data_IF_155674620469
#
_entry.id   IF_155674620469
#
_cell.length_a   1.000
_cell.length_b   1.000
_cell.length_c   1.000
_cell.angle_alpha   90.00
_cell.angle_beta   90.00
_cell.angle_gamma   90.00
#
_symmetry.space_group_name_H-M   'P 1'
#
loop_
_entity.id
_entity.type
_entity.pdbx_description
1 polymer ?
#
# COMPACT_ATOMS: atom_id res chain seq x y z
N UNK A 1 -12.09 6.41 -49.14
CA UNK A 1 -12.09 6.46 -47.78
C UNK A 1 -12.96 6.08 -46.36
N UNK A 2 -13.43 5.11 -47.21
CA UNK A 2 -14.86 4.51 -46.05
C UNK A 2 -13.72 3.49 -45.22
N UNK A 3 -12.14 2.92 -45.52
CA UNK A 3 -11.48 2.06 -44.70
C UNK A 3 -11.23 2.57 -43.22
N UNK A 4 -11.05 3.94 -43.14
CA UNK A 4 -9.86 4.50 -41.93
C UNK A 4 -11.07 4.96 -40.73
N UNK A 5 -12.45 4.89 -40.97
CA UNK A 5 -13.71 5.45 -40.02
C UNK A 5 -14.06 4.18 -38.87
N UNK A 6 -13.85 3.00 -39.97
CA UNK A 6 -14.25 1.55 -39.74
C UNK A 6 -13.01 1.26 -38.52
N UNK A 7 -11.65 1.79 -38.70
CA UNK A 7 -10.56 1.17 -37.41
C UNK A 7 -10.93 2.24 -36.37
N UNK A 8 -11.39 3.58 -36.32
CA UNK A 8 -11.22 4.21 -35.81
C UNK A 8 -12.20 3.42 -34.41
N UNK A 9 -13.69 3.58 -35.08
CA UNK A 9 -14.94 3.16 -34.06
C UNK A 9 -14.80 2.04 -33.44
N UNK A 10 -13.46 0.64 -34.06
CA UNK A 10 -12.97 -0.36 -32.96
C UNK A 10 -12.09 -0.48 -32.30
N UNK A 11 -11.28 0.95 -32.50
CA UNK A 11 -10.41 1.24 -31.61
C UNK A 11 -10.56 2.20 -30.27
N UNK A 12 -12.07 2.87 -30.25
CA UNK A 12 -12.94 3.74 -29.31
C UNK A 12 -13.30 2.48 -28.85
N UNK A 13 -13.88 1.97 -29.33
CA UNK A 13 -15.17 0.34 -28.73
C UNK A 13 -13.82 -0.55 -27.59
N UNK A 14 -12.69 -0.92 -28.31
CA UNK A 14 -11.98 -1.63 -27.46
C UNK A 14 -10.72 -0.69 -25.94
N UNK A 15 -11.25 0.63 -26.30
CA UNK A 15 -10.64 1.17 -24.94
C UNK A 15 -11.57 1.53 -24.22
N UNK A 16 -12.89 1.93 -24.44
CA UNK A 16 -14.60 1.97 -23.51
C UNK A 16 -14.36 0.84 -22.52
N UNK A 17 -14.06 -0.61 -23.32
CA UNK A 17 -14.12 -1.86 -22.58
C UNK A 17 -13.25 -2.30 -21.20
N UNK A 18 -12.07 -1.88 -21.33
CA UNK A 18 -11.03 -1.35 -20.64
C UNK A 18 -11.44 -1.05 -19.75
N UNK A 19 -12.03 0.53 -19.74
CA UNK A 19 -12.09 1.66 -18.92
C UNK A 19 -13.33 0.97 -18.07
N UNK A 20 -14.50 0.53 -18.17
CA UNK A 20 -15.16 -0.07 -16.93
C UNK A 20 -14.75 -1.40 -16.20
N UNK A 21 -13.51 -2.48 -16.24
CA UNK A 21 -13.13 -3.01 -15.56
C UNK A 21 -11.82 -2.13 -14.97
N UNK A 22 -11.59 -1.19 -14.71
CA UNK A 22 -10.73 -0.55 -14.03
C UNK A 22 -11.75 0.39 -12.91
N UNK A 23 -13.02 0.82 -13.52
CA UNK A 23 -13.22 1.79 -12.57
C UNK A 23 -13.71 1.37 -11.22
N UNK A 24 -13.73 0.32 -10.38
CA UNK A 24 -13.53 0.03 -9.19
C UNK A 24 -12.18 -0.24 -8.73
N UNK A 25 -11.23 -0.44 -9.50
CA UNK A 25 -9.89 -0.56 -9.13
C UNK A 25 -9.28 1.05 -8.67
N UNK A 26 -9.65 2.21 -9.39
CA UNK A 26 -9.08 3.93 -9.06
C UNK A 26 -10.32 3.93 -8.43
N UNK A 27 -11.30 3.65 -7.66
CA UNK A 27 -11.88 4.58 -6.97
C UNK A 27 -11.72 4.55 -5.75
N UNK A 28 -11.22 3.26 -5.59
CA UNK A 28 -10.69 3.28 -4.13
C UNK A 28 -9.40 3.58 -3.62
N UNK A 29 -8.57 3.70 -4.61
CA UNK A 29 -6.86 4.56 -4.28
C UNK A 29 -7.38 5.71 -3.86
N UNK A 30 -8.57 6.34 -4.60
CA UNK A 30 -8.53 7.89 -4.15
C UNK A 30 -9.64 7.93 -2.76
N UNK A 31 -10.36 7.09 -3.00
CA UNK A 31 -10.81 7.07 -1.48
C UNK A 31 -10.27 7.14 -0.04
N UNK A 32 -9.42 6.39 -0.33
CA UNK A 32 -7.83 5.76 0.37
C UNK A 32 -7.12 6.83 0.84
N UNK A 33 -6.97 7.80 -0.90
CA UNK A 33 -5.78 8.83 -0.48
C UNK A 33 -6.89 9.99 0.44
N UNK A 34 -7.87 10.03 0.53
CA UNK A 34 -9.16 11.26 0.92
C UNK A 34 -8.88 11.41 2.68
N UNK A 35 -8.69 9.63 3.34
CA UNK A 35 -8.57 9.79 4.52
C UNK A 35 -6.96 10.02 4.79
N UNK A 36 -6.69 10.89 5.77
CA UNK A 36 -5.83 11.67 6.24
C UNK A 36 -5.31 10.36 7.49
N UNK A 37 -5.74 9.99 7.68
CA UNK A 37 -5.28 8.64 8.78
C UNK A 37 -4.36 7.52 8.43
N UNK A 38 -3.28 7.55 9.33
CA UNK A 38 -1.95 6.63 9.26
C UNK A 38 -2.85 5.28 9.27
N UNK A 39 -2.76 4.08 8.79
CA UNK A 39 -3.10 2.71 9.39
C UNK A 39 -1.99 1.53 9.30
N UNK A 40 -2.34 0.52 10.18
CA UNK A 40 -1.53 -0.22 10.60
C UNK A 40 -0.92 -0.97 8.94
N UNK A 41 0.29 -1.57 9.11
CA UNK A 41 0.69 -2.39 7.61
C UNK A 41 -0.40 -4.05 8.01
N UNK A 42 -0.44 -4.18 8.66
CA UNK A 42 -1.80 -5.21 8.92
C UNK A 42 -3.07 -5.12 7.75
N UNK A 43 -3.73 -3.53 8.55
CA UNK A 43 -4.72 -3.53 7.94
C UNK A 43 -4.96 -3.11 6.30
N UNK A 44 -3.64 -2.53 5.72
CA UNK A 44 -3.12 -2.06 4.55
C UNK A 44 -3.34 -3.81 3.77
N UNK A 45 -2.93 -4.79 4.19
CA UNK A 45 -2.76 -5.97 3.28
C UNK A 45 -4.10 -6.59 3.52
N UNK A 46 -5.01 -6.09 4.40
CA UNK A 46 -6.46 -6.43 4.05
C UNK A 46 -7.30 -5.37 2.75
N UNK A 47 -6.67 -4.58 3.21
CA UNK A 47 -7.00 -3.45 2.23
C UNK A 47 -6.89 -3.80 0.60
N UNK A 48 -5.52 -4.54 0.20
CA UNK A 48 -4.77 -4.64 -0.59
C UNK A 48 -5.32 -6.14 -1.30
N UNK A 49 -6.00 -7.38 -0.23
CA UNK A 49 -6.74 -8.31 -0.78
C UNK A 49 -8.01 -8.12 -0.92
N UNK A 50 -8.53 -7.18 -0.51
CA UNK A 50 -9.78 -6.58 -1.05
C UNK A 50 -9.72 -6.23 -1.94
N UNK A 51 -8.90 -5.34 -3.14
CA UNK A 51 -8.88 -4.76 -4.09
C UNK A 51 -8.19 -5.89 -5.08
N UNK A 52 -7.75 -7.43 -4.73
CA UNK A 52 -7.90 -8.55 -5.65
C UNK A 52 -6.85 -8.70 -5.10
N UNK A 53 -5.63 -8.51 -4.99
CA UNK A 53 -4.35 -9.19 -4.73
C UNK A 53 -4.34 -9.54 -3.47
N UNK A 54 -4.39 -10.88 -3.20
CA UNK A 54 -4.02 -11.77 -1.94
C UNK A 54 -3.34 -11.66 -1.42
N UNK A 55 -3.15 -11.25 -0.22
CA UNK A 55 -1.85 -10.82 0.60
C UNK A 55 -2.26 -11.01 1.91
N UNK A 56 -1.70 -11.72 2.52
CA UNK A 56 -1.91 -11.42 4.19
C UNK A 56 -1.30 -10.64 5.34
N UNK A 57 -1.46 -10.11 6.08
CA UNK A 57 -0.57 -9.52 6.74
C UNK A 57 1.17 -9.90 7.51
N UNK A 58 1.43 -10.95 7.51
CA UNK A 58 2.72 -11.29 7.31
C UNK A 58 3.51 -11.60 6.40
N UNK A 59 3.03 -11.66 4.67
CA UNK A 59 3.48 -11.37 4.02
C UNK A 59 3.99 -10.45 3.44
N UNK A 60 2.95 -9.31 3.41
CA UNK A 60 3.13 -7.80 3.11
C UNK A 60 4.18 -7.47 4.18
N UNK A 61 4.38 -8.05 5.46
CA UNK A 61 5.63 -7.52 6.35
C UNK A 61 6.77 -8.29 5.64
N UNK A 62 6.97 -9.57 4.99
CA UNK A 62 8.12 -9.98 4.17
C UNK A 62 8.38 -9.56 3.49
N UNK A 63 7.74 -9.04 2.43
CA UNK A 63 7.64 -8.51 1.16
C UNK A 63 8.28 -6.82 1.39
N UNK A 64 7.81 -6.11 2.18
CA UNK A 64 8.04 -5.19 2.79
C UNK A 64 9.92 -4.94 3.59
N UNK A 65 9.66 -6.13 4.09
CA UNK A 65 11.52 -6.29 4.45
C UNK A 65 12.61 -6.66 3.43
N UNK A 66 12.13 -7.91 2.35
CA UNK A 66 12.95 -7.86 1.25
C UNK A 66 13.23 -6.69 0.15
N UNK A 67 11.90 -6.17 -0.10
CA UNK A 67 11.91 -5.06 -1.01
C UNK A 67 12.86 -3.60 -0.55
N UNK A 68 13.11 -3.75 1.11
CA UNK A 68 13.64 -2.66 1.90
C UNK A 68 13.33 -1.43 2.13
N UNK A 69 11.59 -2.17 2.42
CA UNK A 69 11.09 -0.83 3.09
C UNK A 69 11.15 -0.11 4.27
N UNK A 70 11.34 -2.08 5.10
CA UNK A 70 11.10 -2.47 6.47
C UNK A 70 12.59 -2.36 6.86
N UNK A 71 13.14 -2.75 8.00
CA UNK A 71 14.39 -3.07 8.40
C UNK A 71 14.29 -4.57 8.68
N UNK A 72 14.80 -5.42 7.93
CA UNK A 72 15.35 -6.91 7.95
C UNK A 72 16.35 -7.47 9.40
N UNK A 73 16.69 -6.52 9.53
CA UNK A 73 17.93 -7.14 10.88
C UNK A 73 16.96 -7.64 12.08
N UNK A 74 16.93 -8.99 12.30
CA UNK A 74 16.48 -9.46 13.78
C UNK A 74 17.19 -8.07 14.57
N UNK A 75 16.50 -7.33 15.37
CA UNK A 75 17.17 -6.43 16.73
C UNK A 75 15.97 -5.78 17.05
N UNK A 76 16.21 -4.64 17.39
CA UNK A 76 15.18 -3.47 18.18
C UNK A 76 14.62 -2.77 17.08
N UNK A 77 15.32 -3.12 15.55
CA UNK A 77 14.63 -2.13 14.88
C UNK A 77 13.82 -3.07 13.93
N UNK A 78 13.61 -4.25 13.80
CA UNK A 78 12.87 -5.06 13.70
C UNK A 78 11.34 -4.71 12.62
N UNK A 79 10.36 -4.08 11.29
CA UNK A 79 9.65 -4.17 11.01
C UNK A 79 9.83 -2.21 11.50
N UNK A 80 11.27 -1.95 11.74
CA UNK A 80 10.96 -0.55 11.31
C UNK A 80 11.22 0.13 9.90
N UNK A 81 10.70 1.59 9.89
CA UNK A 81 10.82 1.88 8.19
C UNK A 81 12.43 2.63 8.34
N UNK A 82 12.63 1.87 6.86
CA UNK A 82 14.30 2.32 6.41
C UNK A 82 14.33 3.80 6.45
N UNK A 83 15.11 4.24 6.35
CA UNK A 83 15.55 6.52 5.97
C UNK A 83 14.98 6.48 4.82
N UNK A 84 15.34 5.09 3.84
CA UNK A 84 14.68 5.68 2.25
C UNK A 84 13.03 5.81 2.48
N UNK A 85 12.85 5.09 3.11
CA UNK A 85 11.21 5.12 3.57
C UNK A 85 10.54 6.18 3.88
N UNK A 86 11.05 6.43 5.27
CA UNK A 86 11.03 7.60 5.97
C UNK A 86 10.86 9.03 5.16
N UNK A 87 12.15 9.20 4.09
CA UNK A 87 12.14 10.10 3.49
C UNK A 87 10.93 10.28 2.23
N UNK A 88 10.85 8.78 1.69
CA UNK A 88 9.35 9.24 0.93
C UNK A 88 8.10 9.19 1.54
N UNK A 89 7.96 9.53 2.78
CA UNK A 89 6.87 9.71 3.61
C UNK A 89 5.88 8.80 3.32
N UNK A 90 6.89 7.40 2.95
CA UNK A 90 5.23 6.22 3.08
C UNK A 90 5.01 5.87 4.23
N UNK A 91 5.39 5.91 5.32
CA UNK A 91 5.21 5.59 6.64
C UNK A 91 5.57 6.79 8.06
N UNK A 92 4.96 6.24 9.23
CA UNK A 92 5.06 6.83 10.15
C UNK A 92 5.54 6.09 11.36
N UNK A 93 5.74 6.08 12.64
CA UNK A 93 6.37 5.58 13.55
C UNK A 93 5.24 6.10 14.73
N UNK A 94 4.52 5.71 15.50
CA UNK A 94 3.89 5.74 16.45
C UNK A 94 4.45 5.15 17.85
N UNK A 95 5.16 6.39 18.31
CA UNK A 95 5.97 5.45 20.01
C UNK A 95 4.44 5.59 20.96
N UNK A 96 4.42 3.91 21.63
CA UNK A 96 3.77 4.02 23.24
C UNK A 96 4.80 3.51 24.22
N UNK A 97 4.27 4.59 25.45
CA UNK A 97 5.12 4.29 26.65
C UNK A 97 3.95 3.33 27.04
N UNK A 98 4.42 2.57 27.80
CA UNK A 98 4.19 1.45 28.66
C UNK A 98 4.87 1.20 29.71
N UNK A 99 3.41 1.71 31.13
CA UNK A 99 4.34 2.06 32.38
C UNK A 99 4.10 0.70 32.78
N UNK A 100 5.01 0.36 33.41
CA UNK A 100 5.03 -1.47 34.40
C UNK A 100 5.05 -1.24 35.79
N UNK A 101 4.24 -2.27 36.21
CA UNK A 101 3.63 -2.34 37.51
C UNK A 101 5.03 -2.19 38.54
N UNK A 102 6.16 -2.71 38.25
CA UNK A 102 7.70 -2.59 39.19
C UNK A 102 8.49 -1.52 38.53
N UNK A 103 7.50 0.08 37.85
CA UNK A 103 8.16 0.83 37.64
C UNK A 103 9.72 1.45 36.50
N UNK A 104 9.36 -0.05 35.52
CA UNK A 104 10.24 0.61 34.71
C UNK A 104 9.18 1.26 33.38
N UNK A 105 9.94 1.32 32.49
CA UNK A 105 8.93 2.30 31.10
C UNK A 105 9.89 1.87 30.38
N UNK A 106 9.06 1.40 29.34
CA UNK A 106 9.30 0.62 28.25
C UNK A 106 8.89 1.45 27.13
N UNK A 107 9.01 1.57 26.10
CA UNK A 107 8.67 2.36 24.72
C UNK A 107 8.77 1.41 23.43
N UNK A 108 7.12 1.32 22.96
CA UNK A 108 7.00 0.42 22.21
C UNK A 108 6.52 1.42 20.77
N UNK A 109 7.60 0.73 19.81
CA UNK A 109 7.56 1.81 18.26
C UNK A 109 6.57 0.53 17.43
N UNK A 110 5.15 1.31 17.41
CA UNK A 110 4.64 0.71 16.03
C UNK A 110 4.54 1.36 14.43
N UNK A 111 4.93 1.19 13.43
CA UNK A 111 4.90 1.85 12.05
C UNK A 111 3.47 1.56 11.54
N UNK A 112 3.22 2.31 10.63
CA UNK A 112 2.12 2.74 10.09
C UNK A 112 2.09 3.29 8.77
N UNK A 113 1.17 3.47 7.94
CA UNK A 113 1.51 3.61 6.39
C UNK A 113 0.88 5.14 6.35
N UNK A 114 1.15 6.09 6.02
CA UNK A 114 0.65 7.30 5.66
C UNK A 114 -0.30 7.23 4.66
N UNK A 115 -1.20 7.96 4.43
CA UNK A 115 -2.23 8.06 3.09
C UNK A 115 -1.46 8.21 2.02
N UNK A 116 -0.12 8.79 1.38
CA UNK A 116 0.84 8.27 0.92
C UNK A 116 1.36 7.29 0.68
N UNK A 117 1.93 6.76 1.69
CA UNK A 117 2.00 5.20 1.38
C UNK A 117 1.11 4.12 1.14
N UNK A 118 -0.26 4.44 1.43
CA UNK A 118 -1.57 3.58 0.92
C UNK A 118 -1.70 3.30 -0.15
N UNK A 119 -1.29 4.74 -1.29
CA UNK A 119 -1.68 5.11 -2.53
C UNK A 119 -0.50 4.39 -3.21
N UNK A 120 0.52 4.64 -2.77
CA UNK A 120 1.94 4.04 -3.47
C UNK A 120 2.21 2.38 -3.29
N UNK A 121 1.75 1.67 -1.68
CA UNK A 121 1.24 -0.39 -2.60
C UNK A 121 0.11 -0.40 -2.90
N UNK A 122 -1.09 -0.01 -2.65
CA UNK A 122 -1.77 -0.47 -3.64
C UNK A 122 -1.45 -0.42 -5.24
N UNK A 123 -1.04 1.00 -5.58
CA UNK A 123 -0.60 1.38 -7.21
C UNK A 123 0.49 0.19 -7.32
N UNK A 124 0.95 -0.24 -6.31
CA UNK A 124 2.14 -1.21 -6.63
C UNK A 124 1.91 -2.69 -6.84
N UNK A 125 0.97 -2.55 -5.68
CA UNK A 125 0.23 -4.21 -5.91
C UNK A 125 -0.44 -4.73 -7.08
N UNK A 126 -1.24 -3.01 -7.28
CA UNK A 126 -2.41 -3.64 -8.51
C UNK A 126 -1.83 -3.52 -10.30
N UNK A 127 -0.41 -3.00 -10.13
CA UNK A 127 0.45 -2.61 -11.47
C UNK A 127 0.80 -4.19 -11.79
N UNK A 128 1.82 -4.27 -10.47
CA UNK A 128 2.08 -5.88 -10.32
C UNK A 128 0.98 -7.01 -10.45
N UNK A 129 0.03 -7.13 -10.55
CA UNK A 129 -1.31 -7.81 -11.19
C UNK A 129 -1.65 -8.10 -12.31
N UNK A 130 -1.05 -7.12 -13.46
CA UNK A 130 -1.46 -6.16 -14.68
C UNK A 130 -0.33 -7.09 -15.87
N UNK A 131 0.74 -7.71 -15.23
CA UNK A 131 2.16 -7.79 -16.08
C UNK A 131 1.82 -9.23 -15.97
#
# INVERSE_FOLDING_TARGET
>A
MARALLLADKKVHQLEAQIEADKPKVLFADAVSASHSSILVGDLAKLISQNGFKIGANRLFAWLRENGYLIKRKGSDWNMPTQKSMELGLFEIKETTITHADGHISISKTVKVTGKGQQYFINKFLADDVA
#
